data_IF_645832667313
#
_entry.id   IF_645832667313
#
_cell.length_a   1.000
_cell.length_b   1.000
_cell.length_c   1.000
_cell.angle_alpha   90.00
_cell.angle_beta   90.00
_cell.angle_gamma   90.00
#
_symmetry.space_group_name_H-M   'P 1'
#
loop_
_entity.id
_entity.type
_entity.pdbx_description
1 polymer ?
#
# COMPACT_ATOMS: atom_id res chain seq x y z
N UNK A 1 11.36 -14.86 3.14
CA UNK A 1 10.14 -14.74 4.01
C UNK A 1 10.55 -14.04 5.24
N UNK A 2 11.28 -14.49 6.35
CA UNK A 2 11.56 -14.20 7.57
C UNK A 2 11.30 -12.41 7.32
N UNK A 3 11.99 -11.72 6.95
CA UNK A 3 12.65 -10.24 7.02
C UNK A 3 11.13 -9.27 6.26
N UNK A 4 9.80 -9.81 6.52
CA UNK A 4 9.08 -9.42 6.67
C UNK A 4 7.54 -9.07 7.59
N UNK A 5 8.31 -10.60 8.45
CA UNK A 5 7.72 -10.79 9.91
C UNK A 5 8.31 -9.84 11.21
N UNK A 6 7.86 -9.11 12.01
CA UNK A 6 8.46 -8.82 13.20
C UNK A 6 7.52 -9.03 14.21
N UNK A 7 8.05 -10.09 15.52
CA UNK A 7 7.80 -9.92 16.47
C UNK A 7 7.95 -9.16 17.20
N UNK A 8 7.29 -7.76 17.99
CA UNK A 8 7.35 -6.94 18.86
C UNK A 8 7.70 -7.30 20.30
N UNK A 9 8.81 -7.15 21.10
CA UNK A 9 9.11 -7.36 22.49
C UNK A 9 8.09 -6.26 23.04
N UNK A 10 8.04 -7.22 24.39
CA UNK A 10 6.99 -6.50 25.44
C UNK A 10 7.56 -6.08 26.65
N UNK A 11 9.23 -6.29 26.22
CA UNK A 11 9.52 -6.01 27.72
C UNK A 11 10.17 -5.08 28.23
N UNK A 12 10.35 -4.31 29.26
CA UNK A 12 10.51 -2.98 29.16
C UNK A 12 10.63 -2.83 31.12
N UNK A 13 11.36 -1.94 31.20
CA UNK A 13 11.22 -1.46 32.70
C UNK A 13 10.09 -1.12 33.26
N UNK A 14 9.92 -1.64 34.23
CA UNK A 14 8.38 -1.09 35.52
C UNK A 14 8.72 0.16 36.24
N UNK A 15 7.67 0.87 36.07
CA UNK A 15 7.27 1.52 36.14
C UNK A 15 6.89 1.69 37.83
N UNK A 16 7.14 2.83 39.10
CA UNK A 16 6.13 2.49 40.02
C UNK A 16 4.41 3.14 40.22
N UNK A 17 3.43 2.91 40.59
CA UNK A 17 2.38 3.54 40.42
C UNK A 17 2.73 4.88 40.82
N UNK A 18 3.52 5.26 41.80
CA UNK A 18 3.92 6.92 42.18
C UNK A 18 4.56 7.33 40.82
N UNK A 19 5.37 6.80 40.34
CA UNK A 19 6.00 7.31 38.96
C UNK A 19 5.12 7.71 38.01
N UNK A 20 3.83 6.81 37.42
CA UNK A 20 2.70 6.93 37.27
C UNK A 20 1.94 8.07 37.51
N UNK A 21 1.36 7.98 38.48
CA UNK A 21 0.82 9.40 39.20
C UNK A 21 1.08 10.64 38.75
N UNK A 22 2.73 10.90 39.54
CA UNK A 22 3.66 12.09 38.85
C UNK A 22 3.28 12.42 37.15
N UNK A 23 3.79 11.73 36.45
CA UNK A 23 3.54 11.65 35.03
C UNK A 23 2.40 11.98 35.04
N UNK A 24 0.95 11.40 35.37
CA UNK A 24 -0.28 11.74 34.74
C UNK A 24 -0.33 13.94 35.29
N UNK A 25 -0.18 13.95 36.44
CA UNK A 25 -0.21 14.98 37.12
C UNK A 25 0.58 16.30 35.97
N UNK A 26 1.84 15.83 35.96
CA UNK A 26 2.89 16.83 35.04
C UNK A 26 2.42 17.18 33.68
N UNK A 27 1.48 15.78 33.25
CA UNK A 27 0.86 15.85 31.79
C UNK A 27 0.05 16.93 31.63
N UNK A 28 -1.30 17.19 32.83
CA UNK A 28 -2.41 17.55 33.20
C UNK A 28 -1.68 18.93 33.31
N UNK A 29 -0.70 19.07 34.04
CA UNK A 29 0.07 20.65 34.33
C UNK A 29 0.49 21.25 32.68
N UNK A 30 1.15 20.49 32.26
CA UNK A 30 1.76 20.94 31.00
C UNK A 30 0.32 21.01 29.68
N UNK A 31 -0.76 20.65 29.83
CA UNK A 31 -1.73 21.15 29.21
C UNK A 31 -2.05 21.99 29.15
N UNK A 32 -2.59 22.50 30.73
CA UNK A 32 -3.14 23.53 31.81
C UNK A 32 -2.30 24.78 30.83
N UNK A 33 -1.09 24.44 30.85
CA UNK A 33 0.18 25.88 30.42
C UNK A 33 -0.02 25.69 29.10
N UNK A 34 -0.07 24.66 28.29
CA UNK A 34 -0.36 25.05 26.51
C UNK A 34 -1.69 25.73 26.46
N UNK A 35 -2.59 25.42 27.01
CA UNK A 35 -3.99 26.02 26.93
C UNK A 35 -3.93 27.27 27.29
N UNK A 36 -3.46 27.88 28.83
CA UNK A 36 -3.24 29.03 28.92
C UNK A 36 -2.55 29.84 28.14
N UNK A 37 -1.32 29.50 27.60
CA UNK A 37 -0.25 30.59 26.54
C UNK A 37 -0.71 30.87 25.34
N UNK A 38 -1.51 29.32 24.72
CA UNK A 38 -1.53 29.72 23.32
C UNK A 38 -3.39 29.97 22.73
N UNK A 39 -4.27 29.38 24.11
CA UNK A 39 -5.80 29.63 23.69
C UNK A 39 -6.64 29.30 22.56
N UNK A 40 -5.66 28.18 22.18
CA UNK A 40 -6.09 27.23 21.11
C UNK A 40 -6.47 25.89 21.31
N UNK A 41 -7.16 24.89 20.43
CA UNK A 41 -7.18 23.68 20.66
C UNK A 41 -6.15 22.80 20.93
N UNK A 42 -5.63 21.75 21.90
CA UNK A 42 -4.94 20.44 22.10
C UNK A 42 -4.95 19.48 21.78
N UNK A 43 -4.31 18.68 21.07
CA UNK A 43 -4.32 17.61 21.19
C UNK A 43 -3.39 17.07 21.69
N UNK A 44 -3.45 16.23 22.63
CA UNK A 44 -2.78 14.92 23.33
C UNK A 44 -2.44 13.79 23.20
N UNK A 45 -1.69 13.29 22.45
CA UNK A 45 -1.78 12.08 22.22
C UNK A 45 -0.64 10.90 23.20
N UNK A 46 -1.45 9.88 23.87
CA UNK A 46 -0.71 8.74 24.10
C UNK A 46 -1.15 7.58 23.66
N UNK A 47 -0.46 6.28 24.48
CA UNK A 47 -0.49 4.85 24.02
C UNK A 47 -2.10 4.58 24.84
N UNK A 48 -2.57 3.14 24.63
CA UNK A 48 -3.30 2.85 25.33
C UNK A 48 -2.36 1.78 25.93
N UNK A 49 -1.65 1.52 26.68
CA UNK A 49 -0.43 1.44 27.45
C UNK A 49 -1.13 0.46 28.69
N UNK A 50 -0.78 -1.08 28.68
CA UNK A 50 -1.28 -2.06 29.91
C UNK A 50 -0.35 -1.88 30.66
N UNK A 51 -0.63 -2.49 32.14
CA UNK A 51 0.35 -2.81 33.12
C UNK A 51 1.28 -1.69 33.50
N UNK A 52 2.75 -2.44 34.41
CA UNK A 52 3.80 -1.13 34.71
C UNK A 52 4.71 -0.62 33.79
N UNK A 53 4.68 -1.65 32.32
CA UNK A 53 5.50 -1.33 31.65
C UNK A 53 5.26 -0.73 30.34
N UNK A 54 6.00 0.66 30.62
CA UNK A 54 4.98 1.55 29.40
C UNK A 54 5.73 2.54 28.46
N UNK A 55 6.83 1.37 28.38
CA UNK A 55 7.78 2.04 27.11
C UNK A 55 8.41 0.74 26.85
N UNK A 56 8.12 0.02 25.49
CA UNK A 56 9.14 -1.01 25.19
C UNK A 56 9.13 -0.76 23.37
N UNK A 57 9.76 -1.91 22.51
CA UNK A 57 10.00 -1.59 21.34
C UNK A 57 8.30 -1.53 20.93
N UNK A 58 7.43 -2.24 21.22
CA UNK A 58 5.97 -2.33 20.57
C UNK A 58 5.35 -0.86 20.50
N UNK A 59 5.46 -0.11 21.77
CA UNK A 59 4.83 0.51 22.32
C UNK A 59 5.95 1.81 21.47
N UNK A 60 7.38 1.73 21.12
CA UNK A 60 8.10 2.93 20.72
C UNK A 60 7.51 2.78 18.97
N UNK A 61 7.69 1.56 18.81
CA UNK A 61 6.94 1.67 16.69
C UNK A 61 5.25 1.61 16.90
N UNK A 62 4.53 1.66 17.61
CA UNK A 62 3.17 2.05 17.67
C UNK A 62 2.81 4.12 17.99
N UNK A 63 3.61 4.08 18.73
CA UNK A 63 3.86 5.88 19.11
C UNK A 63 4.75 6.63 17.71
N UNK A 64 5.66 6.04 16.93
CA UNK A 64 6.31 6.20 15.75
C UNK A 64 4.82 6.70 14.58
N UNK A 65 4.37 4.96 14.24
CA UNK A 65 3.14 5.03 13.76
C UNK A 65 1.52 6.32 13.91
N UNK A 66 1.86 6.61 14.82
CA UNK A 66 0.72 7.32 15.50
C UNK A 66 1.32 8.58 14.96
N UNK A 67 2.22 9.35 15.33
CA UNK A 67 3.31 10.74 14.68
C UNK A 67 3.39 10.79 13.17
N UNK A 68 3.62 9.65 12.42
CA UNK A 68 3.87 9.77 10.91
C UNK A 68 2.23 10.01 10.55
N UNK A 69 0.87 9.11 10.83
CA UNK A 69 -0.20 9.55 10.60
C UNK A 69 -1.18 10.70 11.18
N UNK A 70 -0.53 11.83 12.17
CA UNK A 70 -0.91 12.57 12.39
C UNK A 70 -0.45 13.71 11.42
N UNK A 71 0.71 13.83 11.00
CA UNK A 71 1.33 14.46 9.94
C UNK A 71 1.15 14.36 8.72
N UNK A 72 0.91 13.01 8.54
CA UNK A 72 0.06 12.97 6.95
C UNK A 72 -1.13 14.02 6.85
N UNK A 73 -1.80 13.37 7.83
CA UNK A 73 -3.08 14.30 8.15
C UNK A 73 -3.29 15.74 8.19
N UNK A 74 -2.26 15.89 8.90
CA UNK A 74 -2.20 17.69 9.25
C UNK A 74 -1.52 18.37 7.77
N UNK A 75 -0.89 17.80 7.02
CA UNK A 75 -0.45 17.85 5.95
C UNK A 75 -1.38 17.97 4.55
N UNK A 76 -2.47 17.20 4.77
CA UNK A 76 -3.46 16.84 4.13
C UNK A 76 -4.86 17.95 4.12
N UNK A 77 -4.82 17.92 5.62
CA UNK A 77 -5.79 19.41 6.05
C UNK A 77 -5.07 21.15 6.30
N UNK A 78 -4.00 20.80 5.80
CA UNK A 78 -3.19 21.97 5.70
C UNK A 78 -3.41 22.67 7.09
N UNK A 79 -3.10 21.69 8.07
CA UNK A 79 -3.16 22.36 9.24
C UNK A 79 -1.60 22.23 10.11
N UNK A 80 -1.35 23.14 10.14
CA UNK A 80 0.22 23.76 10.78
C UNK A 80 -0.09 24.19 12.50
N UNK A 81 0.59 22.98 13.41
CA UNK A 81 0.94 22.81 14.68
C UNK A 81 1.18 24.31 15.03
N UNK A 82 1.01 25.36 16.22
CA UNK A 82 1.03 26.51 16.94
C UNK A 82 1.94 25.80 17.90
N UNK A 83 2.21 24.66 18.52
CA UNK A 83 3.35 24.40 18.60
C UNK A 83 3.35 22.61 18.89
N UNK A 84 4.20 21.91 18.48
CA UNK A 84 4.92 20.56 18.89
C UNK A 84 5.45 19.86 19.68
N UNK A 85 5.13 19.62 20.81
CA UNK A 85 6.19 18.59 22.01
C UNK A 85 5.72 17.43 21.90
N UNK A 86 6.99 16.35 21.58
CA UNK A 86 7.28 14.89 21.57
C UNK A 86 8.25 14.34 23.03
N UNK A 87 7.86 13.46 23.46
CA UNK A 87 8.15 13.50 24.94
C UNK A 87 8.33 11.75 24.70
N UNK A 88 9.40 11.37 24.99
CA UNK A 88 9.98 9.59 24.96
C UNK A 88 9.96 9.40 26.38
N UNK A 89 9.08 9.51 27.36
CA UNK A 89 9.29 9.28 29.00
C UNK A 89 9.32 7.58 28.70
N UNK A 90 10.13 6.95 30.39
CA UNK A 90 9.56 5.75 30.65
C UNK A 90 8.24 5.39 31.01
N UNK A 91 7.62 5.97 31.46
CA UNK A 91 6.57 5.88 31.82
C UNK A 91 4.84 6.13 30.78
N UNK A 92 5.58 6.72 29.77
CA UNK A 92 5.04 6.20 28.33
C UNK A 92 4.81 7.52 27.53
N UNK A 93 5.06 7.33 26.20
CA UNK A 93 5.62 8.32 24.78
C UNK A 93 3.84 8.89 25.16
N UNK A 94 4.19 10.48 24.45
CA UNK A 94 3.32 11.12 24.72
C UNK A 94 3.99 12.44 23.74
N UNK A 95 2.85 13.39 23.06
CA UNK A 95 2.68 14.25 22.16
C UNK A 95 1.49 15.15 22.41
N UNK A 96 2.06 16.76 22.25
CA UNK A 96 1.08 17.68 22.03
C UNK A 96 0.86 18.13 21.05
N UNK A 97 0.02 18.49 20.46
CA UNK A 97 -0.42 20.01 19.57
C UNK A 97 -1.30 20.53 19.50
N UNK A 98 -1.07 22.01 19.61
CA UNK A 98 -1.54 23.22 19.56
C UNK A 98 -2.01 23.04 18.41
N UNK A 99 -3.04 23.52 17.62
CA UNK A 99 -3.78 23.43 16.77
C UNK A 99 -4.73 24.74 16.27
N UNK A 100 -4.26 25.60 15.40
CA UNK A 100 -5.28 26.80 15.30
C UNK A 100 -6.41 26.47 14.40
N UNK A 101 -7.50 25.56 14.77
CA UNK A 101 -8.20 24.92 14.16
C UNK A 101 -8.82 24.82 15.25
N UNK A 102 -10.53 24.31 14.62
CA UNK A 102 -11.54 24.13 15.62
C UNK A 102 -11.57 22.99 16.41
N UNK A 103 -12.06 22.93 18.04
CA UNK A 103 -11.94 21.72 18.56
C UNK A 103 -12.87 20.86 18.16
N UNK A 104 -13.87 21.09 17.67
CA UNK A 104 -14.87 20.31 17.19
C UNK A 104 -14.76 19.16 15.69
N UNK A 105 -14.07 20.18 14.86
CA UNK A 105 -13.63 19.91 13.61
C UNK A 105 -12.27 18.77 14.12
N UNK A 106 -11.32 19.43 14.84
CA UNK A 106 -9.82 18.36 15.21
C UNK A 106 -10.77 16.89 15.70
N UNK A 107 -11.39 17.15 16.93
CA UNK A 107 -11.80 15.70 17.40
C UNK A 107 -12.59 14.95 16.50
N UNK A 108 -13.14 15.19 15.14
CA UNK A 108 -13.97 14.20 14.46
C UNK A 108 -12.97 13.36 13.66
N UNK A 109 -12.10 14.33 13.04
CA UNK A 109 -10.48 13.85 12.54
C UNK A 109 -9.88 12.50 13.47
N UNK A 110 -9.46 13.00 14.66
CA UNK A 110 -9.03 12.20 15.62
C UNK A 110 -10.06 10.80 15.73
N UNK A 111 -11.10 10.93 15.79
CA UNK A 111 -12.07 9.72 15.81
C UNK A 111 -11.95 8.99 14.87
N UNK A 112 -11.84 9.46 13.60
CA UNK A 112 -12.15 9.08 12.27
C UNK A 112 -10.84 8.46 12.20
N UNK A 113 -9.26 8.83 12.65
CA UNK A 113 -8.47 8.53 12.89
C UNK A 113 -8.04 7.13 13.50
N UNK A 114 -8.71 6.91 14.86
CA UNK A 114 -8.46 5.67 15.53
C UNK A 114 -9.40 4.45 14.64
N UNK A 115 -10.39 4.44 14.33
CA UNK A 115 -11.33 3.88 13.75
C UNK A 115 -10.53 3.47 12.54
N UNK A 116 -9.63 4.34 11.99
CA UNK A 116 -8.88 3.78 10.44
C UNK A 116 -8.54 2.37 10.31
N UNK A 117 -7.77 2.11 11.46
CA UNK A 117 -7.09 0.83 11.63
C UNK A 117 -7.22 0.15 12.30
N UNK A 118 -6.56 -1.13 12.43
CA UNK A 118 -6.73 -2.27 13.79
C UNK A 118 -5.93 -1.71 14.81
N UNK A 119 -4.52 -1.57 14.34
CA UNK A 119 -3.78 -0.21 15.23
C UNK A 119 -3.69 0.64 15.32
N UNK A 120 -4.69 1.40 15.05
CA UNK A 120 -5.01 3.16 15.41
C UNK A 120 -6.09 2.89 16.57
N UNK A 121 -6.44 1.76 16.69
CA UNK A 121 -7.06 1.25 18.41
C UNK A 121 -6.17 0.96 19.63
N UNK A 122 -4.88 0.97 19.42
CA UNK A 122 -3.70 1.37 20.44
C UNK A 122 -3.45 2.89 20.59
N UNK A 123 -3.83 3.62 20.11
CA UNK A 123 -3.70 5.21 20.15
C UNK A 123 -4.84 5.87 21.06
N UNK A 124 -4.14 6.96 21.97
CA UNK A 124 -5.33 7.44 22.47
C UNK A 124 -4.99 9.05 21.92
N UNK A 125 -6.13 9.56 21.47
CA UNK A 125 -5.81 11.10 20.66
C UNK A 125 -7.38 11.73 21.57
N UNK A 126 -6.96 12.49 22.68
CA UNK A 126 -7.68 13.39 23.23
C UNK A 126 -7.48 14.87 22.62
N UNK A 127 -8.33 15.47 22.48
CA UNK A 127 -8.68 16.70 22.18
C UNK A 127 -9.36 17.62 23.32
N UNK A 128 -8.53 18.59 23.80
CA UNK A 128 -8.98 19.75 24.67
C UNK A 128 -9.63 20.82 23.99
N UNK A 129 -10.63 21.60 24.41
CA UNK A 129 -10.80 23.06 24.06
C UNK A 129 -10.46 23.90 24.33
N UNK A 130 -10.56 25.21 23.87
CA UNK A 130 -9.70 26.48 24.70
C UNK A 130 -9.89 26.72 25.85
N UNK A 131 -10.99 25.93 26.86
CA UNK A 131 -11.42 26.20 27.93
C UNK A 131 -10.98 24.87 28.81
N UNK A 132 -9.80 24.09 27.81
CA UNK A 132 -9.42 23.15 28.86
C UNK A 132 -10.80 21.32 28.69
N UNK A 133 -11.79 21.60 28.45
CA UNK A 133 -12.81 20.57 28.43
C UNK A 133 -12.46 19.72 27.23
N UNK A 134 -11.97 18.33 27.92
CA UNK A 134 -11.78 17.23 27.08
C UNK A 134 -12.94 16.86 26.50
N UNK A 135 -13.02 16.75 24.93
CA UNK A 135 -13.91 16.32 23.97
C UNK A 135 -14.29 14.94 24.03
N UNK A 136 -15.23 14.34 24.19
CA UNK A 136 -15.99 13.02 24.19
C UNK A 136 -16.46 12.44 22.96
N UNK A 137 -16.30 10.86 22.67
CA UNK A 137 -16.94 10.24 21.64
C UNK A 137 -18.26 10.42 21.47
N UNK A 138 -18.93 10.87 22.47
CA UNK A 138 -20.50 10.82 22.99
C UNK A 138 -20.61 12.33 22.38
N UNK A 139 -20.21 13.05 22.86
CA UNK A 139 -20.39 14.80 21.88
C UNK A 139 -20.71 14.43 20.46
N UNK A 140 -20.00 13.81 20.08
CA UNK A 140 -20.14 13.24 18.25
C UNK A 140 -21.34 12.08 17.87
N UNK A 141 -22.02 11.67 19.01
CA UNK A 141 -22.98 10.59 18.62
C UNK A 141 -22.47 9.46 18.03
N UNK A 142 -21.20 9.00 18.95
CA UNK A 142 -20.20 8.19 18.58
C UNK A 142 -20.46 6.68 19.44
N UNK A 143 -20.29 5.77 18.98
CA UNK A 143 -20.26 4.32 19.44
C UNK A 143 -18.49 4.99 20.66
N UNK A 144 -18.75 4.54 21.85
CA UNK A 144 -17.89 4.22 22.90
C UNK A 144 -17.03 3.18 22.05
N UNK A 145 -15.38 2.84 22.43
CA UNK A 145 -14.25 2.36 21.78
C UNK A 145 -14.80 1.22 22.59
N UNK A 146 -14.55 0.15 21.73
CA UNK A 146 -14.94 -1.30 21.90
C UNK A 146 -13.77 -2.06 22.41
N UNK A 147 -13.83 -3.28 23.71
CA UNK A 147 -13.13 -3.80 23.78
C UNK A 147 -11.93 -4.41 22.40
N UNK A 148 -10.48 -4.45 22.54
CA UNK A 148 -9.49 -5.46 21.97
C UNK A 148 -9.46 -6.93 21.54
N UNK A 149 -10.49 -7.54 22.43
CA UNK A 149 -10.88 -8.58 22.56
C UNK A 149 -11.88 -9.38 22.23
N UNK A 150 -12.85 -8.38 23.48
CA UNK A 150 -14.58 -9.10 23.02
C UNK A 150 -14.87 -8.21 21.73
N UNK A 151 -15.02 -6.71 21.83
CA UNK A 151 -15.85 -6.06 20.47
C UNK A 151 -16.83 -5.13 21.66
N UNK A 152 -17.13 -6.16 22.88
CA UNK A 152 -17.73 -4.79 23.85
C UNK A 152 -17.57 -3.77 24.09
N UNK A 153 -18.38 -3.20 24.87
CA UNK A 153 -17.52 -1.81 25.29
C UNK A 153 -16.20 -1.67 26.48
N UNK A 154 -15.50 -1.32 25.82
CA UNK A 154 -13.87 -1.33 26.69
C UNK A 154 -13.91 -1.00 28.12
N UNK A 155 -14.39 0.20 28.27
CA UNK A 155 -14.81 0.42 29.64
C UNK A 155 -15.32 -0.67 30.74
N UNK A 156 -16.76 -1.06 30.36
CA UNK A 156 -16.97 -1.95 30.80
C UNK A 156 -15.85 -3.26 30.93
N UNK A 157 -15.09 -3.63 30.22
CA UNK A 157 -14.26 -4.90 30.56
C UNK A 157 -12.94 -4.23 31.38
N UNK A 158 -12.77 -3.14 30.98
CA UNK A 158 -11.32 -2.39 31.94
C UNK A 158 -12.33 -2.81 33.29
N UNK A 159 -13.54 -2.13 33.76
CA UNK A 159 -14.06 -2.15 35.24
C UNK A 159 -14.13 -3.40 35.72
N UNK A 160 -14.71 -4.35 34.96
CA UNK A 160 -14.84 -5.57 35.42
C UNK A 160 -13.80 -6.72 35.41
N UNK A 161 -12.34 -6.13 34.66
CA UNK A 161 -11.21 -7.09 34.39
C UNK A 161 -11.61 -8.14 33.75
N UNK A 162 -12.48 -8.19 32.70
CA UNK A 162 -13.13 -9.07 32.00
C UNK A 162 -12.24 -10.19 31.41
N UNK A 163 -10.74 -9.23 30.93
CA UNK A 163 -9.93 -10.33 30.23
C UNK A 163 -8.42 -10.34 31.18
N UNK A 164 -7.46 -11.24 30.58
CA UNK A 164 -6.44 -11.08 31.33
C UNK A 164 -5.38 -9.83 30.59
N UNK A 165 -4.17 -9.36 31.03
CA UNK A 165 -3.25 -8.53 30.91
C UNK A 165 -2.47 -9.38 29.68
N UNK A 166 -2.36 -10.11 29.56
CA UNK A 166 -1.56 -11.60 28.88
C UNK A 166 -2.19 -11.60 27.51
N UNK A 167 -3.67 -11.39 27.68
CA UNK A 167 -4.35 -11.69 26.37
C UNK A 167 -4.57 -10.11 25.73
N UNK A 168 -4.15 -9.38 26.22
CA UNK A 168 -4.46 -7.84 25.76
C UNK A 168 -3.19 -7.99 24.98
N UNK A 169 -2.30 -7.95 25.94
CA UNK A 169 -0.67 -7.89 25.50
C UNK A 169 -0.47 -8.45 23.86
N UNK A 170 -0.96 -9.54 23.84
CA UNK A 170 -0.68 -10.71 22.82
C UNK A 170 -1.79 -9.66 21.82
N UNK A 171 -2.79 -9.28 21.89
CA UNK A 171 -3.88 -9.06 21.29
C UNK A 171 -2.87 -7.64 20.46
N UNK A 172 -2.77 -6.88 21.11
CA UNK A 172 -1.66 -5.34 20.71
C UNK A 172 -0.33 -5.61 20.17
N UNK A 173 0.43 -6.97 19.95
CA UNK A 173 1.39 -7.55 18.95
C UNK A 173 0.90 -7.88 18.10
N UNK A 174 -0.10 -8.88 17.79
CA UNK A 174 -0.38 -9.09 16.53
C UNK A 174 -1.15 -8.06 15.81
N UNK A 175 -1.76 -7.10 16.41
CA UNK A 175 -1.82 -5.81 15.35
C UNK A 175 -1.08 -5.36 15.23
N UNK A 176 0.06 -5.40 16.01
CA UNK A 176 1.28 -4.21 15.86
C UNK A 176 2.12 -5.26 14.51
N UNK A 177 2.25 -6.76 14.65
CA UNK A 177 2.40 -7.75 13.63
C UNK A 177 2.15 -7.03 12.13
N UNK A 178 0.50 -7.43 12.02
CA UNK A 178 -0.24 -7.16 11.21
C UNK A 178 0.18 -6.00 10.30
N UNK A 179 0.03 -4.96 11.23
CA UNK A 179 0.65 -3.51 10.44
C UNK A 179 2.21 -3.58 9.64
N UNK A 180 2.52 -3.77 10.49
CA UNK A 180 4.18 -3.83 10.06
C UNK A 180 4.36 -4.63 9.17
N UNK A 181 4.15 -6.05 9.26
CA UNK A 181 3.62 -6.77 7.65
C UNK A 181 3.48 -6.18 6.60
N UNK A 182 2.12 -5.61 7.09
CA UNK A 182 1.31 -4.27 5.50
C UNK A 182 2.69 -3.23 5.21
N UNK A 183 3.64 -2.50 6.07
CA UNK A 183 3.98 -1.55 5.79
C UNK A 183 5.06 -2.13 4.56
N UNK A 184 5.55 -3.11 5.21
CA UNK A 184 6.89 -3.83 4.34
C UNK A 184 6.46 -4.82 2.80
N UNK A 185 5.42 -5.05 2.45
CA UNK A 185 4.78 -5.16 1.22
C UNK A 185 4.36 -3.77 0.84
N UNK A 186 3.93 -3.25 1.60
CA UNK A 186 3.88 -1.46 0.84
C UNK A 186 4.49 -1.09 0.32
N UNK A 187 6.31 -0.88 0.97
CA UNK A 187 7.36 -0.38 0.87
C UNK A 187 7.51 -1.03 -0.62
N UNK A 188 7.67 -2.46 -1.06
CA UNK A 188 8.09 -3.05 -2.13
C UNK A 188 7.70 -3.21 -2.83
N UNK A 189 6.32 -2.40 -2.99
CA UNK A 189 5.35 -2.51 -4.30
C UNK A 189 6.13 -1.15 -4.20
N UNK A 190 6.18 -0.19 -3.32
CA UNK A 190 6.34 1.19 -3.71
C UNK A 190 7.70 1.68 -4.38
N UNK A 191 8.74 0.53 -4.04
CA UNK A 191 10.01 0.23 -4.95
C UNK A 191 9.80 -0.15 -6.36
N UNK A 192 8.94 -1.04 -6.23
CA UNK A 192 9.24 -2.14 -7.85
C UNK A 192 8.74 -1.25 -9.07
N UNK A 193 7.56 0.10 -8.08
CA UNK A 193 6.93 1.22 -9.44
C UNK A 193 8.15 2.10 -9.78
N UNK A 194 9.06 2.43 -8.50
CA UNK A 194 10.17 3.78 -8.95
C UNK A 194 11.16 2.69 -9.85
N UNK A 195 11.41 1.66 -9.46
CA UNK A 195 12.26 1.19 -10.38
C UNK A 195 11.85 0.58 -11.79
N UNK A 196 10.54 0.05 -11.72
CA UNK A 196 9.80 0.25 -13.01
C UNK A 196 10.06 1.56 -13.72
N UNK A 197 9.48 2.77 -13.20
CA UNK A 197 9.73 4.01 -13.84
C UNK A 197 10.77 4.58 -14.15
N UNK A 198 11.76 4.14 -13.42
CA UNK A 198 13.24 4.72 -13.54
C UNK A 198 14.33 3.43 -14.39
N UNK A 199 13.91 2.27 -14.76
CA UNK A 199 14.66 1.34 -15.80
C UNK A 199 14.69 2.13 -17.01
N UNK A 200 16.03 2.18 -17.95
CA UNK A 200 16.24 2.65 -18.98
C UNK A 200 16.78 1.82 -20.02
N UNK A 201 16.56 1.67 -21.03
CA UNK A 201 15.15 2.33 -22.10
C UNK A 201 14.34 0.88 -22.07
N UNK A 202 13.50 1.98 -21.79
CA UNK A 202 11.88 0.88 -22.18
C UNK A 202 11.13 1.56 -23.44
N UNK A 203 11.01 0.69 -24.47
CA UNK A 203 10.55 0.86 -25.87
C UNK A 203 9.12 1.49 -25.61
N UNK A 204 9.07 2.85 -25.83
CA UNK A 204 7.37 3.80 -25.84
C UNK A 204 7.35 3.88 -24.84
N UNK A 205 7.56 3.24 -23.37
CA UNK A 205 7.37 3.95 -22.26
C UNK A 205 7.80 4.85 -21.99
N UNK A 206 7.43 5.56 -20.38
CA UNK A 206 7.89 6.57 -19.69
C UNK A 206 9.28 6.17 -18.93
N UNK A 207 10.49 6.74 -19.17
CA UNK A 207 11.62 6.30 -18.16
C UNK A 207 12.31 6.97 -17.98
N UNK A 208 13.89 7.08 -17.33
CA UNK A 208 14.72 8.10 -17.13
C UNK A 208 15.07 8.69 -18.32
N UNK A 209 15.45 8.38 -19.35
CA UNK A 209 15.59 8.72 -20.26
C UNK A 209 14.65 9.88 -21.21
N UNK A 210 13.96 9.21 -21.72
CA UNK A 210 12.85 9.36 -21.77
C UNK A 210 11.19 9.98 -21.96
N UNK A 211 10.06 10.86 -21.98
CA UNK A 211 8.85 10.42 -21.61
C UNK A 211 8.01 8.98 -22.44
N UNK A 212 9.08 8.66 -23.18
CA UNK A 212 8.29 7.65 -24.36
C UNK A 212 6.97 8.24 -25.63
N UNK A 213 6.19 7.30 -25.77
CA UNK A 213 5.12 7.86 -26.29
C UNK A 213 4.13 8.66 -25.55
N UNK A 214 4.60 9.41 -24.72
CA UNK A 214 3.37 9.90 -23.89
C UNK A 214 4.37 11.98 -23.97
N UNK A 215 3.02 12.62 -23.71
CA UNK A 215 3.02 14.05 -23.92
C UNK A 215 2.59 14.74 -22.95
N UNK A 216 1.65 14.00 -21.73
CA UNK A 216 1.39 13.61 -20.42
C UNK A 216 1.53 13.65 -19.26
N UNK A 217 2.75 13.10 -19.39
CA UNK A 217 3.52 11.90 -18.30
C UNK A 217 5.08 11.69 -18.50
N UNK A 218 5.88 12.00 -17.32
CA UNK A 218 7.07 11.55 -16.94
C UNK A 218 7.55 11.40 -16.16
N UNK A 219 8.74 11.04 -15.90
CA UNK A 219 9.38 10.53 -14.61
C UNK A 219 8.77 10.34 -13.53
N UNK A 220 9.36 11.51 -13.04
CA UNK A 220 8.80 12.85 -11.90
C UNK A 220 7.13 12.64 -11.67
N UNK A 221 6.11 12.88 -12.53
CA UNK A 221 4.85 12.14 -12.54
C UNK A 221 4.52 10.55 -11.90
N UNK A 222 5.27 9.61 -12.37
CA UNK A 222 5.19 8.43 -11.67
C UNK A 222 5.93 8.52 -10.55
N UNK A 223 6.69 8.93 -10.10
CA UNK A 223 7.00 8.99 -9.01
C UNK A 223 6.49 9.33 -7.45
N UNK A 224 5.61 11.21 -8.10
CA UNK A 224 4.43 11.33 -7.12
C UNK A 224 3.65 10.43 -7.20
N UNK A 225 3.15 9.92 -8.02
CA UNK A 225 1.66 8.79 -8.45
C UNK A 225 2.46 7.67 -7.68
N UNK A 226 4.03 6.86 -7.11
CA UNK A 226 3.95 5.92 -6.62
C UNK A 226 3.74 5.77 -4.98
N UNK A 227 4.08 7.65 -4.59
CA UNK A 227 4.42 7.87 -3.44
C UNK A 227 3.15 7.93 -2.65
N UNK A 228 2.23 8.22 -3.52
CA UNK A 228 0.52 8.66 -3.18
C UNK A 228 -0.23 7.56 -3.09
N UNK A 229 0.17 6.75 -4.15
CA UNK A 229 -0.45 5.08 -3.53
C UNK A 229 0.06 3.85 -2.61
N UNK A 230 1.46 4.80 -2.10
CA UNK A 230 2.16 3.55 -0.97
C UNK A 230 1.14 3.39 0.13
N UNK A 231 0.26 4.39 0.66
CA UNK A 231 -0.20 3.80 1.80
C UNK A 231 -1.70 3.07 1.07
N UNK A 232 -1.89 2.94 0.30
CA UNK A 232 -2.56 2.40 -0.63
C UNK A 232 -2.69 0.45 -0.34
N UNK A 233 -1.66 0.32 -1.03
CA UNK A 233 -0.77 -0.85 -0.79
C UNK A 233 -0.79 -1.34 0.34
N UNK A 234 -0.40 -0.29 1.64
CA UNK A 234 -0.93 -1.05 3.12
C UNK A 234 -2.22 -1.51 3.26
N UNK A 235 -3.24 -0.59 2.71
CA UNK A 235 -4.40 -0.77 3.24
C UNK A 235 -5.14 -1.91 2.59
N UNK A 236 -4.72 -2.22 0.96
CA UNK A 236 -4.90 -3.26 -0.02
C UNK A 236 -4.69 -4.63 1.53
N UNK A 237 -3.27 -4.85 1.73
CA UNK A 237 -2.81 -5.79 2.78
C UNK A 237 -3.63 -5.92 3.64
N UNK A 238 -3.69 -4.61 4.77
CA UNK A 238 -4.63 -4.97 5.61
C UNK A 238 -6.30 -5.38 5.18
N UNK A 239 -6.54 -5.14 4.51
CA UNK A 239 -7.79 -5.26 3.59
C UNK A 239 -8.08 -7.02 3.44
N UNK A 240 -6.99 -7.36 2.99
CA UNK A 240 -6.66 -9.20 2.57
C UNK A 240 -6.63 -10.13 4.13
N UNK A 241 -5.82 -9.10 5.22
CA UNK A 241 -6.10 -9.38 6.74
C UNK A 241 -7.62 -9.55 6.54
N UNK A 242 -8.43 -8.56 6.61
CA UNK A 242 -9.71 -8.38 7.22
C UNK A 242 -10.88 -9.54 6.64
N UNK A 243 -10.68 -9.92 5.30
CA UNK A 243 -11.77 -10.61 4.63
C UNK A 243 -10.87 -11.98 4.68
N UNK A 244 -10.41 -12.24 5.50
CA UNK A 244 -9.55 -13.86 5.68
C UNK A 244 -10.91 -14.60 5.68
N UNK A 245 -11.59 -14.84 6.78
CA UNK A 245 -13.09 -15.32 6.81
C UNK A 245 -14.02 -15.53 6.11
N UNK A 246 -14.06 -14.40 4.56
CA UNK A 246 -14.79 -14.70 4.13
C UNK A 246 -14.78 -15.64 2.85
N UNK A 247 -15.64 -15.84 2.41
CA UNK A 247 -15.06 -16.70 0.60
C UNK A 247 -14.54 -15.95 -0.24
N UNK A 248 -13.64 -16.53 -1.03
CA UNK A 248 -12.62 -16.18 -1.75
C UNK A 248 -12.93 -15.41 -2.96
N UNK A 249 -14.00 -15.52 -3.65
CA UNK A 249 -14.85 -14.32 -4.90
C UNK A 249 -15.57 -13.39 -4.23
N UNK A 250 -15.25 -13.42 -3.00
CA UNK A 250 -16.27 -11.70 -2.53
C UNK A 250 -15.42 -10.99 -2.07
N UNK A 251 -13.72 -11.30 -1.84
CA UNK A 251 -12.90 -10.24 -1.40
C UNK A 251 -12.57 -9.03 -2.29
N UNK A 252 -13.38 -9.08 -3.90
CA UNK A 252 -13.08 -8.07 -4.73
C UNK A 252 -14.04 -7.26 -4.56
N UNK A 253 -15.41 -7.46 -3.85
CA UNK A 253 -16.21 -6.23 -3.56
C UNK A 253 -15.87 -5.40 -2.39
N UNK A 254 -14.62 -5.39 -1.33
CA UNK A 254 -14.16 -5.13 -0.26
C UNK A 254 -12.75 -4.52 -0.49
N UNK A 255 -12.17 -4.86 -1.69
CA UNK A 255 -10.52 -4.60 -2.07
C UNK A 255 -11.26 -3.06 -3.19
N UNK A 256 -12.41 -3.57 -3.92
CA UNK A 256 -13.02 -2.03 -5.27
C UNK A 256 -13.26 -1.14 -4.66
N UNK A 257 -13.52 -0.59 -3.71
CA UNK A 257 -14.09 0.79 -3.30
C UNK A 257 -12.55 1.43 -2.78
N UNK A 258 -11.67 0.47 -2.24
CA UNK A 258 -10.35 0.96 -1.36
C UNK A 258 -9.44 1.40 -3.31
N UNK A 259 -9.08 0.68 -4.41
CA UNK A 259 -8.85 0.72 -6.03
C UNK A 259 -9.21 2.09 -6.10
N UNK A 260 -10.75 2.61 -6.10
CA UNK A 260 -11.36 3.47 -6.56
C UNK A 260 -10.37 4.98 -5.91
N UNK A 261 -10.46 4.59 -4.66
CA UNK A 261 -9.64 5.59 -3.46
C UNK A 261 -8.28 5.89 -4.08
N UNK A 262 -7.74 5.00 -4.56
CA UNK A 262 -6.45 4.79 -4.44
C UNK A 262 -6.18 5.26 -6.21
N UNK A 263 -7.13 5.49 -7.05
CA UNK A 263 -6.98 6.03 -8.53
C UNK A 263 -7.31 7.57 -8.30
N UNK A 264 -8.33 7.97 -7.67
CA UNK A 264 -9.09 9.12 -7.41
C UNK A 264 -7.44 9.91 -6.56
N UNK A 265 -6.59 9.61 -5.83
CA UNK A 265 -5.56 10.27 -4.89
C UNK A 265 -3.49 10.29 -6.40
N UNK A 266 -3.85 9.07 -6.82
CA UNK A 266 -3.35 8.84 -8.76
C UNK A 266 -3.78 10.09 -8.97
N UNK A 267 -5.16 10.11 -9.61
CA UNK A 267 -5.30 11.31 -10.35
C UNK A 267 -4.78 12.84 -9.88
N UNK A 268 -5.44 12.88 -8.70
CA UNK A 268 -4.80 14.68 -7.86
C UNK A 268 -3.63 14.66 -8.02
N UNK A 269 -2.56 13.83 -7.97
CA UNK A 269 -1.27 14.03 -8.11
C UNK A 269 -0.50 14.14 -9.25
N UNK A 270 -0.91 13.18 -10.28
CA UNK A 270 -0.95 13.63 -11.73
C UNK A 270 -1.52 14.56 -12.62
N UNK A 271 -2.75 15.50 -12.22
CA UNK A 271 -2.99 16.43 -12.79
C UNK A 271 -3.91 15.65 -13.81
N UNK A 272 -4.69 14.47 -13.52
CA UNK A 272 -5.60 13.63 -14.04
C UNK A 272 -5.23 12.98 -15.08
N UNK A 273 -3.45 12.60 -14.99
CA UNK A 273 -2.85 11.76 -15.91
C UNK A 273 -2.92 10.18 -15.53
N UNK A 274 -3.34 9.27 -16.85
CA UNK A 274 -3.32 8.07 -16.25
C UNK A 274 -1.76 7.27 -15.88
N UNK A 275 -1.90 7.24 -15.04
CA UNK A 275 -0.41 6.98 -14.34
C UNK A 275 0.32 5.13 -14.41
N UNK A 276 -1.09 5.00 -13.28
CA UNK A 276 -0.74 3.69 -12.66
C UNK A 276 -1.66 3.13 -12.26
N UNK A 277 -2.62 2.93 -13.23
CA UNK A 277 -4.73 2.72 -13.02
C UNK A 277 -3.95 1.05 -12.78
N UNK A 278 -3.29 0.46 -13.83
CA UNK A 278 -3.58 -0.95 -14.33
C UNK A 278 -2.60 -1.58 -13.02
N UNK A 279 -1.30 -1.10 -13.11
CA UNK A 279 -1.12 -1.31 -11.45
C UNK A 279 -1.32 -1.02 -10.54
N UNK A 280 -2.41 0.21 -9.61
CA UNK A 280 -3.52 -0.13 -8.80
C UNK A 280 -3.90 -1.32 -8.34
N UNK A 281 -4.74 -2.16 -9.57
CA UNK A 281 -5.74 -2.96 -10.06
C UNK A 281 -4.87 -4.35 -9.88
N UNK A 282 -3.78 -4.59 -10.52
CA UNK A 282 -3.20 -5.83 -10.36
C UNK A 282 -2.36 -5.86 -8.61
N UNK A 283 -1.57 -4.77 -8.34
CA UNK A 283 -0.94 -4.93 -6.86
C UNK A 283 -1.95 -4.81 -5.95
N UNK A 284 -3.40 -4.14 -6.17
CA UNK A 284 -4.48 -4.01 -5.39
C UNK A 284 -5.13 -5.83 -4.70
N UNK A 285 -5.06 -6.83 -6.15
CA UNK A 285 -5.34 -7.85 -5.64
C UNK A 285 -4.39 -8.42 -5.19
N UNK A 286 -2.93 -8.80 -5.24
CA UNK A 286 -1.51 -9.10 -4.84
C UNK A 286 -1.51 -8.65 -3.48
N UNK A 287 -1.59 -7.47 -2.96
CA UNK A 287 -0.97 -7.15 -1.63
C UNK A 287 -2.52 -7.70 -1.15
N UNK A 288 -4.34 -8.19 -1.24
CA UNK A 288 -4.89 -8.57 -0.63
C UNK A 288 -4.55 -9.82 0.05
N UNK A 289 -4.32 -10.57 -1.59
CA UNK A 289 -3.90 -12.02 -1.51
C UNK A 289 -2.96 -12.29 -0.42
N UNK A 290 -2.00 -11.93 -0.25
CA UNK A 290 -0.44 -11.77 0.66
C UNK A 290 -1.01 -11.41 2.07
N UNK A 291 -2.22 -10.66 2.35
CA UNK A 291 -2.18 -10.04 3.31
C UNK A 291 -3.62 -10.85 4.05
N UNK A 292 -4.20 -12.13 3.20
CA UNK A 292 -5.36 -13.02 3.60
C UNK A 292 -4.40 -13.89 3.55
N UNK A 293 -3.51 -14.65 3.20
CA UNK A 293 -2.22 -15.47 3.09
C UNK A 293 -1.75 -15.56 4.65
N UNK A 294 -1.73 -14.18 4.92
CA UNK A 294 -0.63 -13.93 6.07
C UNK A 294 -1.06 -14.15 7.50
N UNK A 295 -2.80 -14.04 7.43
CA UNK A 295 -3.57 -13.77 8.65
C UNK A 295 -3.64 -15.54 8.97
N UNK A 296 -4.14 -16.27 7.53
CA UNK A 296 -4.39 -17.86 7.40
C UNK A 296 -3.27 -18.28 8.21
N UNK A 297 -1.73 -17.97 8.07
CA UNK A 297 -0.94 -18.28 8.19
C UNK A 297 -0.23 -17.95 9.72
N UNK A 298 -0.93 -17.05 10.26
CA UNK A 298 -0.77 -16.86 12.19
C UNK A 298 0.18 -15.54 11.41
N UNK A 299 0.07 -15.04 11.00
CA UNK A 299 1.98 -14.23 10.66
C UNK A 299 3.33 -15.38 10.64
N UNK A 300 2.99 -16.20 10.85
CA UNK A 300 4.29 -17.14 10.76
C UNK A 300 5.45 -17.18 9.36
N UNK A 301 6.37 -17.20 9.45
CA UNK A 301 6.84 -17.39 7.64
C UNK A 301 6.91 -18.28 7.50
N UNK A 302 6.51 -18.69 6.20
CA UNK A 302 6.01 -20.58 5.38
C UNK A 302 6.17 -20.05 4.00
N UNK A 303 7.35 -20.73 3.77
CA UNK A 303 7.53 -20.50 1.86
C UNK A 303 6.90 -21.17 0.92
N UNK A 304 5.82 -22.09 1.12
CA UNK A 304 4.50 -22.87 0.78
C UNK A 304 3.55 -21.71 0.33
N UNK A 305 3.09 -21.55 1.59
CA UNK A 305 1.87 -20.52 1.62
C UNK A 305 2.42 -19.39 1.23
N UNK A 306 3.72 -18.77 1.09
CA UNK A 306 4.31 -17.13 0.44
C UNK A 306 4.92 -17.66 -0.76
N UNK A 307 4.37 -19.09 -1.57
CA UNK A 307 5.16 -19.01 -2.90
C UNK A 307 4.68 -18.20 -3.68
N UNK A 308 4.56 -18.12 -5.14
CA UNK A 308 4.73 -17.02 -6.02
C UNK A 308 2.93 -17.61 -6.40
N UNK A 309 3.16 -19.02 -6.71
CA UNK A 309 2.05 -19.55 -7.32
C UNK A 309 0.95 -19.46 -6.28
N UNK A 310 1.16 -19.82 -4.82
CA UNK A 310 0.18 -19.88 -3.87
C UNK A 310 -0.63 -18.26 -3.88
N UNK A 311 0.42 -16.86 -4.54
CA UNK A 311 -0.43 -15.74 -4.13
C UNK A 311 -1.23 -15.30 -5.71
N UNK A 312 -0.74 -15.90 -6.81
CA UNK A 312 -1.13 -15.61 -7.78
C UNK A 312 -2.56 -16.22 -7.71
N UNK A 313 -2.74 -17.62 -7.72
CA UNK A 313 -3.93 -18.67 -7.62
C UNK A 313 -4.78 -18.16 -6.71
N UNK A 314 -4.45 -17.36 -5.54
CA UNK A 314 -5.49 -16.63 -4.23
C UNK A 314 -5.77 -15.16 -5.36
N UNK A 315 -4.77 -14.61 -5.74
CA UNK A 315 -5.82 -14.05 -6.76
C UNK A 315 -6.45 -13.63 -7.70
N UNK A 316 -6.30 -14.86 -8.42
CA UNK A 316 -7.39 -15.36 -9.56
C UNK A 316 -8.61 -15.98 -8.80
N UNK A 317 -8.61 -16.39 -7.76
CA UNK A 317 -10.13 -16.68 -6.84
C UNK A 317 -10.93 -15.18 -6.68
N UNK A 318 -9.86 -14.25 -6.39
CA UNK A 318 -10.83 -12.92 -6.04
C UNK A 318 -11.09 -12.03 -7.28
N UNK A 319 -10.38 -12.57 -8.43
CA UNK A 319 -10.47 -12.22 -9.82
C UNK A 319 -11.53 -12.89 -10.55
N UNK A 320 -12.11 -13.71 -9.70
CA UNK A 320 -13.16 -14.68 -10.80
C UNK A 320 -14.48 -14.20 -11.28
N UNK A 321 -14.77 -14.33 -12.59
CA UNK A 321 -15.46 -13.89 -13.48
C UNK A 321 -15.47 -12.21 -13.59
N UNK A 322 -14.54 -11.58 -13.58
CA UNK A 322 -13.63 -10.18 -13.99
C UNK A 322 -13.87 -10.33 -15.25
N UNK A 323 -13.94 -11.04 -16.41
CA UNK A 323 -14.10 -11.03 -17.92
C UNK A 323 -15.14 -11.36 -18.27
N UNK A 324 -16.37 -12.22 -17.03
CA UNK A 324 -17.89 -12.12 -17.23
C UNK A 324 -18.59 -10.63 -17.56
N UNK A 325 -17.58 -9.60 -16.53
CA UNK A 325 -17.94 -8.24 -16.45
C UNK A 325 -17.98 -7.11 -17.78
N UNK A 326 -16.51 -8.13 -18.46
CA UNK A 326 -16.69 -7.50 -19.48
C UNK A 326 -17.67 -7.74 -20.73
N UNK A 327 -18.25 -9.05 -21.10
CA UNK A 327 -19.03 -9.68 -21.59
C UNK A 327 -20.33 -8.87 -21.40
N UNK A 328 -20.40 -8.48 -19.50
CA UNK A 328 -22.36 -8.34 -19.58
C UNK A 328 -22.06 -6.90 -19.05
N UNK A 329 -21.16 -6.17 -19.73
CA UNK A 329 -21.07 -4.66 -19.34
C UNK A 329 -22.59 -3.79 -19.69
N UNK A 330 -22.65 -2.85 -18.51
CA UNK A 330 -24.16 -2.29 -18.87
C UNK A 330 -24.24 -1.60 -19.98
N UNK A 331 -25.47 -1.61 -20.45
CA UNK A 331 -25.48 -0.39 -22.04
C UNK A 331 -25.68 1.02 -21.15
N UNK A 332 -26.06 1.54 -20.05
CA UNK A 332 -26.19 2.25 -19.81
C UNK A 332 -24.52 3.32 -19.10
N UNK A 333 -23.85 2.44 -19.37
CA UNK A 333 -22.46 3.04 -19.08
C UNK A 333 -21.76 3.31 -20.22
N UNK A 334 -20.60 4.78 -19.67
CA UNK A 334 -20.02 4.70 -20.89
C UNK A 334 -18.84 3.61 -21.51
N UNK A 335 -18.55 3.49 -22.61
CA UNK A 335 -17.88 1.80 -23.45
C UNK A 335 -16.42 2.61 -23.19
N UNK A 336 -15.65 1.49 -22.10
CA UNK A 336 -14.51 1.71 -21.04
C UNK A 336 -13.73 1.60 -22.72
N UNK A 337 -12.39 1.66 -23.23
CA UNK A 337 -11.42 1.01 -24.04
C UNK A 337 -11.20 -0.27 -23.68
N UNK A 338 -11.16 -0.52 -22.32
CA UNK A 338 -11.24 -2.38 -21.96
C UNK A 338 -12.50 -3.13 -22.74
N UNK A 339 -13.55 -2.23 -22.58
CA UNK A 339 -14.75 -2.67 -23.28
C UNK A 339 -14.54 -3.04 -24.31
N UNK A 340 -14.52 -2.23 -25.13
CA UNK A 340 -14.46 -1.79 -26.60
C UNK A 340 -13.38 -2.73 -27.64
N UNK A 341 -12.39 -3.19 -26.59
CA UNK A 341 -10.91 -4.06 -27.42
C UNK A 341 -11.60 -5.78 -26.96
N UNK A 342 -12.59 -5.70 -25.62
CA UNK A 342 -13.03 -7.37 -25.63
C UNK A 342 -13.98 -7.77 -26.29
N UNK A 343 -14.62 -6.38 -27.08
CA UNK A 343 -16.08 -7.17 -27.90
C UNK A 343 -15.16 -6.91 -29.28
N UNK A 344 -14.43 -6.15 -29.55
CA UNK A 344 -13.73 -6.28 -31.05
C UNK A 344 -12.73 -7.17 -31.58
N UNK A 345 -11.98 -7.32 -30.18
CA UNK A 345 -11.15 -8.54 -30.17
C UNK A 345 -10.96 -9.91 -28.83
N UNK A 346 -11.56 -9.65 -28.58
CA UNK A 346 -11.82 -10.96 -27.17
C UNK A 346 -10.69 -10.80 -26.26
N UNK A 347 -9.30 -9.43 -26.58
CA UNK A 347 -8.80 -8.97 -25.54
C UNK A 347 -9.48 -8.59 -23.94
N UNK A 348 -8.64 -9.20 -23.20
CA UNK A 348 -9.17 -10.08 -22.03
C UNK A 348 -8.57 -8.40 -20.69
N UNK A 349 -6.99 -8.34 -21.24
CA UNK A 349 -6.31 -7.07 -20.22
C UNK A 349 -6.01 -7.80 -19.19
N UNK A 350 -5.81 -7.11 -18.41
CA UNK A 350 -5.26 -7.00 -16.97
C UNK A 350 -6.38 -7.59 -16.43
N UNK A 351 -7.66 -7.89 -16.67
CA UNK A 351 -8.92 -8.92 -15.62
C UNK A 351 -8.54 -10.30 -16.23
N UNK A 352 -8.07 -10.72 -17.61
CA UNK A 352 -8.17 -12.01 -17.63
C UNK A 352 -6.74 -12.68 -17.13
N UNK A 353 -5.89 -11.24 -17.23
CA UNK A 353 -4.32 -11.85 -16.48
C UNK A 353 -4.42 -11.96 -14.81
N UNK A 354 -5.35 -11.58 -14.24
CA UNK A 354 -5.64 -11.37 -13.12
C UNK A 354 -6.61 -12.70 -12.80
N UNK A 355 -6.95 -13.20 -13.82
CA UNK A 355 -8.38 -14.44 -13.59
C UNK A 355 -7.61 -15.47 -14.15
N UNK A 356 -6.37 -15.77 -14.82
CA UNK A 356 -5.53 -16.73 -15.05
C UNK A 356 -4.41 -16.53 -13.80
N UNK A 357 -4.46 -16.09 -12.73
CA UNK A 357 -3.49 -16.02 -11.70
C UNK A 357 -1.88 -15.44 -12.52
N UNK A 358 -2.11 -14.25 -13.01
CA UNK A 358 -0.63 -14.08 -13.64
C UNK A 358 0.44 -14.86 -14.39
N UNK A 359 -0.32 -15.80 -15.26
CA UNK A 359 0.33 -16.87 -15.93
C UNK A 359 1.42 -16.15 -16.66
N UNK A 360 2.08 -15.24 -17.16
CA UNK A 360 3.13 -14.08 -17.82
C UNK A 360 4.41 -14.60 -16.61
N UNK A 361 4.03 -13.32 -15.42
CA UNK A 361 4.51 -13.55 -14.14
C UNK A 361 5.68 -15.22 -14.17
N UNK A 362 4.61 -15.89 -13.61
CA UNK A 362 4.75 -17.28 -13.21
C UNK A 362 5.67 -18.10 -14.26
N UNK A 363 5.20 -17.53 -15.38
CA UNK A 363 6.43 -18.11 -16.74
C UNK A 363 8.04 -17.21 -16.82
N UNK A 364 7.75 -16.11 -16.49
CA UNK A 364 8.94 -15.30 -16.65
C UNK A 364 9.81 -15.07 -15.50
N UNK A 365 9.25 -15.27 -14.39
CA UNK A 365 10.14 -15.42 -13.17
C UNK A 365 11.24 -16.97 -13.68
N UNK A 366 11.27 -18.37 -13.07
CA UNK A 366 11.84 -19.11 -13.43
C UNK A 366 13.25 -18.75 -14.44
N UNK A 367 12.04 -18.07 -15.91
CA UNK A 367 13.95 -18.00 -17.03
C UNK A 367 14.46 -16.80 -16.68
N UNK A 368 13.84 -15.44 -15.44
CA UNK A 368 14.94 -14.56 -14.99
C UNK A 368 16.11 -15.21 -14.44
N UNK A 369 15.72 -16.35 -13.42
CA UNK A 369 16.88 -16.93 -12.87
C UNK A 369 18.45 -17.42 -13.36
N UNK A 370 17.74 -17.61 -15.02
CA UNK A 370 18.90 -18.30 -16.03
C UNK A 370 19.92 -16.97 -16.65
N UNK A 371 19.66 -15.80 -15.75
CA UNK A 371 20.25 -14.58 -16.05
C UNK A 371 20.83 -13.73 -14.56
N UNK A 372 20.69 -14.91 -13.99
CA UNK A 372 21.26 -14.21 -12.69
C UNK A 372 22.97 -13.76 -12.05
N UNK A 373 23.69 -13.98 -13.39
CA UNK A 373 24.69 -13.46 -13.64
C UNK A 373 24.89 -12.15 -14.08
N UNK A 374 23.82 -11.56 -14.57
CA UNK A 374 23.45 -10.01 -15.25
C UNK A 374 23.26 -9.41 -14.12
N UNK A 375 23.63 -7.95 -14.32
CA UNK A 375 23.68 -7.14 -13.48
C UNK A 375 21.84 -7.10 -13.30
N UNK A 376 21.85 -6.19 -12.23
CA UNK A 376 19.88 -6.07 -11.70
C UNK A 376 19.15 -5.52 -13.39
N UNK A 377 19.97 -4.25 -13.87
CA UNK A 377 18.93 -3.66 -14.91
C UNK A 377 18.75 -4.36 -16.05
N UNK A 378 20.09 -4.73 -15.86
CA UNK A 378 20.76 -6.18 -17.39
C UNK A 378 19.12 -6.99 -17.63
N UNK A 379 19.09 -7.19 -16.11
CA UNK A 379 17.49 -8.57 -15.99
C UNK A 379 16.55 -7.85 -16.41
N UNK A 380 16.02 -6.72 -15.92
CA UNK A 380 14.52 -6.18 -16.28
C UNK A 380 14.74 -5.55 -17.54
N UNK A 381 15.70 -5.14 -18.18
CA UNK A 381 15.65 -4.96 -19.89
C UNK A 381 14.83 -5.96 -20.49
N UNK A 382 15.79 -7.47 -20.00
CA UNK A 382 15.21 -8.76 -20.81
C UNK A 382 13.68 -9.34 -20.49
N UNK A 383 13.42 -8.62 -19.04
CA UNK A 383 12.61 -9.13 -18.45
C UNK A 383 11.11 -8.38 -19.15
N UNK A 384 11.39 -7.31 -19.23
CA UNK A 384 10.83 -6.23 -20.18
C UNK A 384 10.38 -6.82 -22.08
N UNK A 385 11.44 -7.34 -22.67
CA UNK A 385 11.39 -7.71 -24.01
C UNK A 385 10.22 -9.36 -23.88
N UNK A 386 10.60 -9.74 -22.71
CA UNK A 386 9.88 -11.63 -22.71
C UNK A 386 8.40 -10.84 -22.56
N UNK A 387 7.91 -10.04 -21.66
CA UNK A 387 6.55 -9.40 -21.24
C UNK A 387 6.16 -8.59 -22.80
N UNK A 388 6.67 -7.72 -23.39
CA UNK A 388 6.63 -7.21 -24.52
C UNK A 388 6.50 -8.36 -25.75
N UNK A 389 7.07 -9.34 -25.44
CA UNK A 389 6.79 -10.45 -26.89
C UNK A 389 5.73 -11.47 -26.73
N UNK A 390 4.84 -11.58 -25.26
CA UNK A 390 4.00 -12.69 -24.98
C UNK A 390 2.21 -11.77 -24.69
N UNK A 391 2.19 -10.65 -23.75
CA UNK A 391 1.20 -9.87 -23.31
C UNK A 391 0.68 -9.38 -24.24
N UNK A 392 -1.25 -9.62 -24.86
CA UNK A 392 -1.34 -8.83 -25.76
C UNK A 392 -2.11 -7.61 -24.97
N UNK A 393 -1.02 -6.48 -25.39
CA UNK A 393 -1.34 -5.38 -24.34
C UNK A 393 -2.28 -4.22 -24.92
N UNK A 394 -3.84 -4.31 -24.37
CA UNK A 394 -4.33 -3.70 -24.57
C UNK A 394 -3.96 -2.02 -24.94
N UNK A 395 -3.28 -1.46 -24.67
CA UNK A 395 -2.45 0.19 -24.34
C UNK A 395 -1.99 0.23 -25.86
N UNK A 396 -1.42 -0.67 -26.39
CA UNK A 396 -0.61 -0.78 -27.44
C UNK A 396 -1.88 -0.83 -28.76
N UNK A 397 -2.63 -1.77 -28.38
CA UNK A 397 -4.14 -2.40 -29.35
C UNK A 397 -4.69 -0.99 -29.41
N UNK A 398 -5.49 -0.41 -28.53
CA UNK A 398 -5.43 1.04 -27.99
C UNK A 398 -5.19 2.06 -29.42
N UNK A 399 -3.97 2.17 -28.96
CA UNK A 399 -3.24 3.23 -29.82
C UNK A 399 -3.16 3.00 -31.11
N UNK A 400 -2.79 1.82 -31.78
CA UNK A 400 -2.60 1.10 -32.74
C UNK A 400 -3.25 0.20 -33.88
N UNK A 401 -4.27 -0.30 -33.09
CA UNK A 401 -4.67 -1.70 -33.15
C UNK A 401 -3.91 -3.09 -33.12
N UNK A 402 -4.20 -4.08 -33.98
CA UNK A 402 -3.23 -5.43 -33.75
C UNK A 402 -2.56 -5.68 -34.50
N UNK A 403 -2.04 -4.63 -35.56
CA UNK A 403 -0.86 -4.60 -36.19
C UNK A 403 0.30 -4.09 -35.42
N UNK A 404 0.27 -3.00 -34.67
CA UNK A 404 0.41 -2.26 -33.79
C UNK A 404 1.55 -3.56 -32.35
N UNK A 405 0.04 -3.93 -31.79
CA UNK A 405 0.60 -5.20 -30.72
C UNK A 405 1.18 -6.08 -31.83
N UNK A 406 1.09 -6.50 -32.70
CA UNK A 406 1.92 -7.57 -33.48
C UNK A 406 3.47 -6.97 -33.86
N UNK A 407 3.85 -5.46 -34.16
CA UNK A 407 4.83 -5.36 -34.43
C UNK A 407 5.55 -4.91 -33.43
N UNK A 408 4.98 -4.80 -32.07
CA UNK A 408 5.61 -4.88 -30.83
C UNK A 408 6.60 -6.08 -30.56
N UNK A 409 5.04 -7.29 -30.06
CA UNK A 409 5.88 -8.54 -30.53
C UNK A 409 6.26 -9.33 -30.95
N UNK A 410 6.71 -9.04 -31.95
CA UNK A 410 7.40 -9.56 -32.97
C UNK A 410 8.72 -8.62 -33.34
N UNK A 411 9.29 -7.33 -32.63
CA UNK A 411 10.63 -6.49 -32.41
C UNK A 411 10.88 -7.17 -30.87
N UNK A 412 10.03 -7.37 -30.16
CA UNK A 412 10.82 -7.98 -28.66
C UNK A 412 11.11 -9.08 -29.35
N UNK A 413 10.63 -10.08 -29.79
CA UNK A 413 10.48 -11.76 -30.39
C UNK A 413 12.08 -11.89 -31.20
N UNK A 414 12.32 -10.53 -32.16
CA UNK A 414 13.44 -10.84 -32.55
C UNK A 414 14.60 -10.43 -31.83
N UNK A 415 14.27 -9.38 -31.20
CA UNK A 415 15.59 -9.17 -30.19
C UNK A 415 16.02 -10.61 -29.17
N UNK A 416 15.09 -10.96 -28.80
CA UNK A 416 15.74 -12.26 -28.02
C UNK A 416 15.98 -13.20 -28.66
N UNK A 417 15.95 -13.84 -30.07
CA UNK A 417 16.59 -14.53 -30.84
C UNK A 417 17.62 -14.61 -30.96
N UNK A 418 18.36 -12.93 -30.54
CA UNK A 418 19.66 -13.07 -31.03
C UNK A 418 20.11 -12.94 -29.39
N UNK A 419 21.08 -13.92 -28.83
CA UNK A 419 21.54 -14.83 -27.39
C UNK A 419 22.27 -13.67 -27.53
N UNK A 420 23.92 -13.44 -28.40
CA UNK A 420 24.90 -12.45 -28.27
C UNK A 420 24.57 -11.07 -28.51
N UNK A 421 23.21 -11.04 -28.56
CA UNK A 421 22.82 -9.10 -28.11
C UNK A 421 22.30 -8.85 -26.95
N UNK A 422 21.53 -10.12 -26.90
CA UNK A 422 20.77 -10.47 -24.91
C UNK A 422 21.79 -10.21 -24.05
N UNK A 423 22.64 -11.09 -24.23
CA UNK A 423 23.58 -11.11 -22.98
C UNK A 423 24.79 -9.95 -22.72
N UNK A 424 24.94 -8.99 -23.71
CA UNK A 424 25.70 -8.30 -24.21
C UNK A 424 24.56 -6.67 -23.65
N UNK A 425 24.99 -6.10 -22.08
CA UNK A 425 23.90 -5.12 -21.82
C UNK A 425 24.43 -3.56 -22.64
N UNK A 426 25.17 -3.53 -23.45
CA UNK A 426 25.36 -2.86 -24.64
C UNK A 426 24.78 -2.65 -25.76
N UNK A 427 25.31 -3.56 -25.59
CA UNK A 427 23.81 -4.23 -27.15
C UNK A 427 22.74 -4.06 -27.31
N UNK A 428 22.09 -4.49 -26.18
CA UNK A 428 20.82 -4.67 -25.44
C UNK A 428 20.26 -3.22 -25.62
N UNK A 429 20.76 -2.77 -24.73
CA UNK A 429 20.51 -1.08 -24.72
C UNK A 429 20.93 -0.16 -26.23
N UNK A 430 21.51 -0.56 -27.03
CA UNK A 430 21.36 0.23 -28.50
C UNK A 430 20.42 -0.44 -28.78
N UNK A 431 20.03 -1.71 -29.19
CA UNK A 431 18.98 -2.34 -30.01
C UNK A 431 17.68 -1.72 -29.03
N UNK A 432 17.38 -1.60 -27.97
CA UNK A 432 16.56 -1.02 -27.21
C UNK A 432 15.67 0.47 -27.46
N UNK A 433 16.86 1.47 -27.55
CA UNK A 433 16.97 2.50 -27.85
C UNK A 433 16.33 3.16 -29.50
N UNK A 434 16.65 1.84 -30.59
CA UNK A 434 16.74 1.87 -32.01
C UNK A 434 14.97 1.34 -31.56
N UNK A 435 14.68 0.78 -30.72
CA UNK A 435 13.55 0.22 -30.49
C UNK A 435 12.21 1.14 -30.40
N UNK A 436 12.60 2.02 -29.20
CA UNK A 436 11.85 2.55 -28.54
C UNK A 436 11.58 3.89 -29.08
N UNK A 437 12.84 4.25 -30.03
CA UNK A 437 12.46 5.20 -31.19
C UNK A 437 11.40 4.92 -31.85
N UNK A 438 11.72 3.52 -32.56
CA UNK A 438 10.33 2.84 -33.47
C UNK A 438 8.52 3.36 -32.70
N UNK A 439 8.69 3.07 -31.44
CA UNK A 439 7.63 2.58 -30.67
C UNK A 439 7.21 4.07 -30.91
N UNK A 440 7.92 5.26 -30.46
CA UNK A 440 7.84 6.71 -30.14
C UNK A 440 6.73 7.33 -31.40
N UNK A 441 7.75 7.21 -32.51
CA UNK A 441 7.26 7.51 -34.10
C UNK A 441 6.06 7.02 -34.16
N UNK A 442 5.36 5.48 -33.64
CA UNK A 442 4.10 5.28 -33.87
C UNK A 442 3.16 5.79 -32.92
N UNK A 443 3.84 6.24 -32.43
CA UNK A 443 3.06 7.12 -30.81
C UNK A 443 2.04 5.28 -29.63
N UNK A 444 3.00 4.63 -29.83
CA UNK A 444 2.96 3.20 -29.11
C UNK A 444 3.63 3.01 -27.26
N UNK A 445 2.58 2.73 -26.88
CA UNK A 445 2.91 2.54 -25.35
C UNK A 445 2.48 1.06 -24.67
N UNK A 446 4.05 0.09 -24.55
CA UNK A 446 3.48 -1.26 -23.92
C UNK A 446 3.01 -1.02 -22.57
N UNK A 447 2.36 -0.04 -22.11
CA UNK A 447 2.04 0.25 -20.63
C UNK A 447 1.40 -1.18 -19.72
N UNK A 448 0.87 -2.17 -20.44
CA UNK A 448 0.25 -3.33 -19.63
C UNK A 448 1.43 -4.39 -19.44
N UNK A 449 2.18 -4.59 -20.46
CA UNK A 449 3.88 -4.71 -19.73
C UNK A 449 4.67 -4.14 -19.13
N UNK A 450 4.74 -2.94 -19.21
CA UNK A 450 5.34 -2.22 -17.62
C UNK A 450 4.65 -2.82 -16.81
N UNK A 451 3.01 -2.38 -16.04
CA UNK A 451 2.73 -2.89 -15.19
C UNK A 451 2.98 -4.99 -14.91
N UNK A 452 2.94 -5.52 -15.54
CA UNK A 452 3.86 -6.27 -15.48
C UNK A 452 4.43 -6.56 -15.18
N UNK A 453 5.89 -5.83 -15.54
CA UNK A 453 7.07 -5.37 -15.28
C UNK A 453 7.37 -5.42 -13.80
N UNK A 454 6.55 -4.30 -12.94
CA UNK A 454 6.42 -3.62 -11.78
C UNK A 454 6.18 -5.08 -10.73
N UNK A 455 4.85 -5.61 -11.31
CA UNK A 455 5.03 -6.77 -10.43
C UNK A 455 6.12 -8.08 -10.38
N UNK A 456 6.65 -7.85 -11.83
CA UNK A 456 7.61 -9.17 -11.71
C UNK A 456 9.17 -8.63 -10.79
N UNK A 457 9.12 -7.12 -10.49
CA UNK A 457 10.19 -6.67 -9.78
C UNK A 457 9.72 -7.07 -8.72
N UNK A 458 8.78 -6.37 -8.62
CA UNK A 458 8.20 -6.43 -6.62
C UNK A 458 8.40 -8.24 -6.10
N UNK A 459 8.03 -9.02 -7.13
CA UNK A 459 7.85 -10.81 -6.41
C UNK A 459 9.41 -11.13 -6.69
N UNK A 460 10.54 -10.28 -7.17
CA UNK A 460 11.80 -10.71 -7.03
C UNK A 460 11.87 -10.24 -5.70
N UNK A 461 11.89 -8.80 -5.43
CA UNK A 461 12.25 -8.51 -4.30
C UNK A 461 11.54 -9.16 -2.99
N UNK A 462 10.30 -9.85 -3.53
CA UNK A 462 9.69 -10.62 -2.54
C UNK A 462 10.06 -12.43 -1.93
N UNK A 463 10.95 -12.85 -3.35
CA UNK A 463 11.66 -13.93 -2.75
C UNK A 463 13.16 -13.67 -2.30
N UNK A 464 13.49 -12.42 -2.55
CA UNK A 464 15.32 -12.27 -1.79
C UNK A 464 16.09 -11.74 -2.90
N UNK A 465 15.42 -11.72 -4.25
CA UNK A 465 17.15 -11.02 -5.15
C UNK A 465 16.94 -9.14 -4.87
#
# INVERSE_FOLDING_TARGET
>A
MQRFFQTFSIQGNRISLEALLNAREERALLQQQLLAKYQLPLLSVTLTAMGEVKKNPLLDYVFEKVLEKLTALFAQRKWIPSKKIVRALDSGHEAFFVLPVDAVELKRAMIELEDSTALARLWDLDVLDVKGRLLSRSDFNKPPRTCLICGENAKNCTRSRKHHIDEILLEMQHRTQAYYFAEQIGEKVYQALLQEAQLSPKPGLVDSLTNGAHQDMNLQTFERSALALKPFFIDFVLKGMETAALPENQVLSYIRPLGLLAEQAMFQTTHHTNTHKGAIFSFGLICAAIGRLAKLAHFRANELIFSIESICSLSAKFAQDLTKELEHYPDYLPITAGVRLYREYGLTGARGEAENGFQQIQMLLPLLDEYHQLDWEHRLLIALLHLMAKNPDTNVVHRGGLEALQFVQQSAIDLLKNQSLVLDKTKLTQALLKFDSACIIRNLSPGGSADLLALSIFFLFFRGN
#
